data_IF_686519070075
#
_entry.id   IF_686519070075
#
_cell.length_a   1.000
_cell.length_b   1.000
_cell.length_c   1.000
_cell.angle_alpha   90.00
_cell.angle_beta   90.00
_cell.angle_gamma   90.00
#
_symmetry.space_group_name_H-M   'P 1'
#
loop_
_entity.id
_entity.type
_entity.pdbx_description
1 polymer ?
#
# COMPACT_ATOMS: atom_id res chain seq x y z
N UNK A 1 -39.09 -14.62 -14.94
CA UNK A 1 -38.75 -13.67 -14.23
C UNK A 1 -37.10 -13.44 -14.32
N UNK A 2 -36.33 -12.12 -14.93
CA UNK A 2 -34.96 -12.32 -14.82
C UNK A 2 -34.63 -11.41 -13.30
N UNK A 3 -34.23 -11.86 -12.21
CA UNK A 3 -34.09 -10.72 -11.24
C UNK A 3 -32.82 -9.77 -11.72
N UNK A 4 -32.93 -8.65 -11.66
CA UNK A 4 -32.54 -7.59 -11.89
C UNK A 4 -31.38 -7.41 -10.84
N UNK A 5 -30.06 -8.59 -11.24
CA UNK A 5 -29.12 -8.07 -9.92
C UNK A 5 -28.30 -6.77 -10.20
N UNK A 6 -29.00 -5.44 -9.35
CA UNK A 6 -28.29 -4.56 -9.41
C UNK A 6 -26.73 -4.68 -9.02
N UNK A 7 -26.09 -4.89 -9.82
CA UNK A 7 -24.68 -5.00 -8.89
C UNK A 7 -24.56 -3.01 -8.62
N UNK A 8 -24.71 -3.24 -7.40
CA UNK A 8 -24.79 -1.85 -6.84
C UNK A 8 -22.68 -1.69 -6.78
N UNK A 9 -22.34 -0.98 -8.37
CA UNK A 9 -20.78 -0.30 -8.15
C UNK A 9 -20.98 0.44 -6.88
N UNK A 10 -19.57 -0.18 -6.04
CA UNK A 10 -19.14 0.92 -4.52
C UNK A 10 -18.50 1.65 -5.78
N UNK A 11 -18.44 3.18 -6.11
CA UNK A 11 -17.66 4.04 -6.75
C UNK A 11 -17.02 3.92 -6.08
N UNK A 12 -15.72 3.29 -6.12
CA UNK A 12 -14.00 3.80 -5.82
C UNK A 12 -13.83 5.27 -5.18
N UNK A 13 -14.52 5.68 -3.70
CA UNK A 13 -14.01 7.10 -3.73
C UNK A 13 -12.25 7.39 -2.31
N UNK A 14 -11.70 7.67 -3.58
CA UNK A 14 -10.68 8.08 -2.91
C UNK A 14 -10.40 8.60 -1.50
N UNK A 15 -9.57 8.61 -0.38
CA UNK A 15 -9.74 8.82 0.87
C UNK A 15 -9.11 9.75 1.14
N UNK A 16 -7.49 9.55 0.92
CA UNK A 16 -5.99 10.11 1.05
C UNK A 16 -5.45 9.65 0.74
N UNK A 17 -4.17 9.87 0.71
CA UNK A 17 -2.50 9.60 0.77
C UNK A 17 -2.08 9.69 2.39
N UNK A 18 -1.70 8.36 2.46
CA UNK A 18 -0.57 8.20 3.70
C UNK A 18 0.76 8.08 3.45
N UNK A 19 1.64 8.60 3.88
CA UNK A 19 3.10 8.72 3.75
C UNK A 19 3.32 8.09 4.72
N UNK A 20 4.05 6.85 4.68
CA UNK A 20 4.93 6.23 5.75
C UNK A 20 6.24 6.67 5.98
N UNK A 21 6.19 6.95 7.30
CA UNK A 21 7.58 7.18 8.28
C UNK A 21 7.88 6.24 8.97
N UNK A 22 9.28 5.71 9.40
CA UNK A 22 9.72 4.50 9.99
C UNK A 22 10.71 5.11 10.74
N UNK A 23 10.20 4.57 12.15
CA UNK A 23 11.08 4.78 13.52
C UNK A 23 12.64 3.96 13.06
N UNK A 24 13.52 4.35 13.25
CA UNK A 24 14.81 3.64 13.34
C UNK A 24 14.59 2.10 13.44
N UNK A 25 14.09 2.25 14.97
CA UNK A 25 13.81 1.16 15.31
C UNK A 25 12.82 -0.40 14.17
N UNK A 26 11.76 0.48 13.49
CA UNK A 26 11.13 -0.49 12.57
C UNK A 26 11.53 -0.02 11.21
N UNK A 27 12.66 0.51 10.96
CA UNK A 27 13.48 0.22 9.74
C UNK A 27 14.89 -0.69 10.48
N UNK A 28 15.37 -0.83 11.10
CA UNK A 28 16.05 -2.24 11.05
C UNK A 28 15.13 -3.73 11.19
N UNK A 29 13.72 -3.43 11.67
CA UNK A 29 13.02 -4.62 11.69
C UNK A 29 12.56 -5.18 10.02
N UNK A 30 12.28 -3.74 9.34
CA UNK A 30 12.06 -4.13 8.04
C UNK A 30 13.08 -4.48 6.96
N UNK A 31 14.35 -4.09 7.26
CA UNK A 31 15.84 -4.48 6.76
C UNK A 31 16.18 -6.22 7.36
N UNK A 32 15.66 -6.49 8.44
CA UNK A 32 15.71 -7.72 8.94
C UNK A 32 15.08 -8.62 8.20
N UNK A 33 13.70 -8.18 8.16
CA UNK A 33 12.46 -9.49 7.70
C UNK A 33 13.06 -9.59 5.80
N UNK A 34 13.67 -8.65 4.95
CA UNK A 34 13.99 -8.51 3.78
C UNK A 34 15.32 -8.95 3.39
N UNK A 35 16.11 -9.07 4.74
CA UNK A 35 17.44 -9.96 4.71
C UNK A 35 16.72 -11.61 4.63
N UNK A 36 15.81 -12.01 5.87
CA UNK A 36 15.86 -13.20 5.73
C UNK A 36 14.56 -14.03 4.89
N UNK A 37 13.42 -13.12 4.33
CA UNK A 37 12.55 -14.01 3.22
C UNK A 37 13.26 -14.00 2.43
N UNK A 38 14.27 -13.44 1.45
CA UNK A 38 14.59 -13.11 0.26
C UNK A 38 13.68 -13.78 -1.15
N UNK A 39 12.87 -12.71 -0.99
CA UNK A 39 11.58 -12.80 -1.73
C UNK A 39 11.49 -12.25 -3.18
N UNK A 40 11.26 -13.27 -3.85
CA UNK A 40 11.14 -12.19 -4.76
C UNK A 40 10.61 -11.04 -5.19
N UNK A 41 10.88 -10.11 -6.02
CA UNK A 41 10.09 -8.89 -6.70
C UNK A 41 8.70 -9.27 -6.49
N UNK A 42 8.84 -10.32 -8.06
CA UNK A 42 7.37 -10.72 -8.41
C UNK A 42 6.41 -11.42 -7.49
N UNK A 43 6.67 -12.56 -6.76
CA UNK A 43 5.87 -12.91 -5.41
C UNK A 43 5.48 -11.76 -4.49
N UNK A 44 6.18 -10.75 -4.31
CA UNK A 44 5.86 -9.79 -3.71
C UNK A 44 4.54 -8.72 -4.10
N UNK A 45 4.34 -8.99 -5.35
CA UNK A 45 3.57 -8.21 -6.35
C UNK A 45 2.16 -8.97 -6.49
N UNK A 46 2.48 -10.22 -6.73
CA UNK A 46 1.52 -11.12 -6.58
C UNK A 46 0.92 -11.45 -5.62
N UNK A 47 1.42 -11.69 -4.03
CA UNK A 47 0.74 -11.50 -3.02
C UNK A 47 -0.39 -10.41 -2.73
N UNK A 48 0.07 -9.19 -3.28
CA UNK A 48 -0.46 -8.03 -2.88
C UNK A 48 -1.66 -7.86 -4.04
N UNK A 49 -1.37 -8.53 -5.29
CA UNK A 49 -2.29 -8.09 -6.20
C UNK A 49 -3.69 -9.13 -5.98
N UNK A 50 -3.16 -10.30 -5.60
CA UNK A 50 -4.40 -11.53 -4.98
C UNK A 50 -5.18 -11.18 -3.53
N UNK A 51 -4.14 -10.17 -2.76
CA UNK A 51 -4.77 -9.42 -1.92
C UNK A 51 -6.47 -8.24 -1.97
N UNK A 52 -6.27 -8.04 -3.24
CA UNK A 52 -6.87 -6.76 -3.81
C UNK A 52 -6.20 -5.42 -3.85
N UNK A 53 -4.90 -5.84 -3.39
CA UNK A 53 -4.03 -4.25 -3.79
C UNK A 53 -3.43 -3.46 -5.30
N UNK A 54 -3.39 -2.48 -5.53
CA UNK A 54 -3.36 -2.51 -7.36
C UNK A 54 -1.83 -1.63 -6.24
N UNK A 55 -0.63 -2.37 -6.85
CA UNK A 55 0.63 -1.59 -6.86
C UNK A 55 1.17 -0.53 -7.76
N UNK A 56 1.39 0.29 -7.80
CA UNK A 56 2.08 1.15 -8.53
C UNK A 56 3.64 2.04 -8.15
N UNK A 57 4.00 2.10 -9.46
CA UNK A 57 5.60 2.51 -9.01
C UNK A 57 5.83 3.51 -9.75
N UNK A 58 6.36 4.92 -9.10
CA UNK A 58 6.67 6.08 -9.97
C UNK A 58 8.11 6.72 -9.44
N UNK A 59 8.77 7.52 -10.57
CA UNK A 59 9.54 7.96 -10.45
C UNK A 59 9.44 9.34 -9.52
N UNK A 60 9.88 10.06 -8.62
CA UNK A 60 9.90 11.55 -8.12
C UNK A 60 11.13 11.86 -8.44
N UNK A 61 11.47 12.70 -9.79
CA UNK A 61 12.74 13.55 -9.85
C UNK A 61 13.21 14.92 -9.40
N UNK A 62 12.05 15.15 -8.55
CA UNK A 62 12.66 16.19 -7.33
C UNK A 62 13.15 15.63 -6.23
N UNK A 63 12.58 15.02 -5.80
CA UNK A 63 13.90 14.18 -4.21
C UNK A 63 14.59 13.25 -5.15
N UNK A 64 14.55 12.72 -5.99
CA UNK A 64 15.53 11.76 -7.07
C UNK A 64 15.55 10.26 -6.08
N UNK A 65 14.15 9.89 -6.12
CA UNK A 65 13.46 8.42 -5.72
C UNK A 65 12.77 7.83 -5.77
N UNK A 66 12.42 6.63 -6.22
CA UNK A 66 11.13 5.76 -6.30
C UNK A 66 10.01 6.09 -5.42
N UNK A 67 8.90 5.68 -6.06
CA UNK A 67 8.01 5.71 -5.07
C UNK A 67 7.04 5.16 -5.52
N UNK A 68 6.93 3.71 -4.40
CA UNK A 68 5.76 2.53 -4.23
C UNK A 68 4.89 3.12 -3.78
N UNK A 69 3.64 2.84 -4.65
CA UNK A 69 2.20 3.36 -4.21
C UNK A 69 1.28 2.15 -3.87
N UNK A 70 0.71 2.03 -2.78
CA UNK A 70 -0.19 0.60 -2.49
C UNK A 70 -1.76 1.20 -2.11
N UNK A 71 -2.90 0.99 -2.96
CA UNK A 71 -3.80 1.11 -3.34
C UNK A 71 -5.01 0.15 -3.27
N UNK A 72 -5.91 -0.48 -1.96
CA UNK A 72 -6.93 -0.78 -1.29
C UNK A 72 -7.94 -1.00 -2.26
N UNK A 73 -8.09 -2.01 -3.05
CA UNK A 73 -9.09 -2.44 -3.83
C UNK A 73 -10.40 -3.07 -3.09
N UNK A 74 -9.67 -3.49 -1.91
CA UNK A 74 -11.37 -4.85 -1.02
C UNK A 74 -12.32 -3.88 -0.63
N UNK A 75 -13.68 -3.78 -0.99
CA UNK A 75 -14.43 -2.71 -0.36
C UNK A 75 -15.18 -3.22 1.15
N UNK A 76 -14.16 -3.81 1.59
CA UNK A 76 -14.29 -5.11 3.03
C UNK A 76 -13.32 -4.10 3.99
N UNK A 77 -12.29 -3.73 3.23
CA UNK A 77 -11.29 -3.18 4.21
C UNK A 77 -11.61 -2.07 4.70
N UNK A 78 -10.97 -1.69 5.73
CA UNK A 78 -11.04 -0.37 6.38
C UNK A 78 -10.03 0.75 5.65
N UNK A 79 -9.31 -0.13 5.12
CA UNK A 79 -8.29 0.64 3.69
C UNK A 79 -9.34 1.11 2.74
N UNK A 80 -10.34 0.79 2.25
CA UNK A 80 -10.59 0.73 0.92
C UNK A 80 -10.56 2.17 1.01
N UNK A 81 -9.96 3.02 -0.56
CA UNK A 81 -10.50 4.39 -1.16
C UNK A 81 -8.52 4.76 -0.44
N UNK A 82 -8.08 4.23 0.49
CA UNK A 82 -6.52 4.57 0.72
C UNK A 82 -5.59 4.26 -0.25
N UNK A 83 -4.64 5.32 -0.45
CA UNK A 83 -3.21 5.09 -1.35
C UNK A 83 -2.02 5.08 -0.34
N UNK A 84 -1.05 4.33 0.07
CA UNK A 84 0.16 4.14 0.98
C UNK A 84 1.35 4.73 -0.38
N UNK A 85 1.89 5.54 0.27
CA UNK A 85 2.84 5.53 -0.36
C UNK A 85 4.32 5.33 0.01
N UNK A 86 5.60 4.72 -0.32
CA UNK A 86 6.41 4.10 -0.03
C UNK A 86 7.94 5.04 -0.48
N UNK A 87 8.51 5.76 -0.32
CA UNK A 87 9.81 7.03 -1.55
C UNK A 87 11.20 5.71 -0.77
N UNK A 88 11.47 5.36 -1.87
CA UNK A 88 13.21 4.75 -1.60
C UNK A 88 13.86 4.76 -2.93
N UNK A 89 15.12 5.12 -2.96
CA UNK A 89 16.36 5.00 -3.89
C UNK A 89 16.01 3.82 -4.39
N UNK A 90 15.67 2.28 -3.93
CA UNK A 90 15.63 0.88 -4.90
C UNK A 90 14.42 0.50 -5.23
N UNK A 91 13.92 0.80 -5.70
CA UNK A 91 12.37 -0.41 -6.43
C UNK A 91 12.47 -1.24 -6.13
N UNK A 92 12.93 -2.25 -5.82
CA UNK A 92 13.26 -3.47 -5.57
C UNK A 92 13.14 -3.66 -4.32
N UNK A 93 13.79 -3.26 -3.42
CA UNK A 93 13.91 -2.77 -1.77
C UNK A 93 12.37 -1.88 -1.66
N UNK A 94 11.89 -1.35 -2.38
CA UNK A 94 10.14 -0.15 -2.27
C UNK A 94 9.41 -1.17 -1.85
N UNK A 95 9.44 -2.10 -2.73
CA UNK A 95 8.35 -3.30 -3.23
C UNK A 95 8.27 -4.53 -1.94
N UNK A 96 9.58 -4.24 -1.92
CA UNK A 96 9.56 -5.58 -0.53
C UNK A 96 9.31 -4.47 1.03
N UNK A 97 9.46 -3.61 1.02
CA UNK A 97 8.58 -2.77 2.03
C UNK A 97 6.82 -2.66 2.04
N UNK A 98 6.69 -2.47 0.69
CA UNK A 98 5.14 -2.33 0.54
C UNK A 98 4.41 -3.77 0.87
N UNK A 99 5.79 -4.76 0.57
CA UNK A 99 5.19 -6.46 0.60
C UNK A 99 5.35 -6.53 2.61
N UNK A 100 6.30 -5.83 2.96
CA UNK A 100 6.24 -5.89 4.48
C UNK A 100 5.00 -5.32 5.06
N UNK A 101 4.65 -4.24 4.53
CA UNK A 101 3.33 -3.46 5.76
C UNK A 101 2.40 -4.13 5.19
N UNK A 102 2.24 -4.80 4.40
CA UNK A 102 0.84 -5.67 4.10
C UNK A 102 0.79 -7.20 5.08
N UNK A 103 2.13 -7.68 5.51
CA UNK A 103 2.09 -8.86 6.10
C UNK A 103 1.54 -8.59 7.52
N UNK A 104 2.01 -7.50 8.20
CA UNK A 104 2.15 -6.57 9.24
C UNK A 104 1.47 -6.19 10.19
N UNK A 105 1.19 -5.25 9.17
CA UNK A 105 -0.04 -3.68 9.61
C UNK A 105 -1.15 -3.73 8.74
N UNK A 106 -1.21 -4.46 6.95
CA UNK A 106 -2.31 -4.22 6.92
C UNK A 106 -3.49 -5.36 6.25
N UNK A 107 -2.73 -6.22 6.25
CA UNK A 107 -3.84 -7.68 6.26
C UNK A 107 -4.99 -7.80 7.70
N UNK A 108 -4.21 -7.52 8.65
CA UNK A 108 -4.69 -7.54 10.20
C UNK A 108 -5.04 -6.20 10.61
N UNK A 109 -5.48 -5.50 9.86
CA UNK A 109 -6.25 -3.81 9.73
C UNK A 109 -5.05 -2.74 11.33
N UNK A 110 -4.08 -3.66 11.71
CA UNK A 110 -3.43 -2.98 12.89
C UNK A 110 -2.50 -1.37 12.42
N UNK A 111 -2.42 -1.18 11.10
CA UNK A 111 -2.15 0.20 10.87
C UNK A 111 -3.16 0.77 11.24
N UNK A 112 -2.73 2.20 12.05
CA UNK A 112 -3.66 3.28 12.48
C UNK A 112 -3.85 4.59 11.24
N UNK A 113 -4.58 4.75 10.73
CA UNK A 113 -4.92 5.83 9.87
C UNK A 113 -4.85 7.15 10.66
N UNK A 114 -4.22 7.91 10.16
CA UNK A 114 -4.42 9.10 10.80
C UNK A 114 -5.43 10.04 10.49
N UNK A 115 -6.34 9.62 11.59
CA UNK A 115 -7.40 10.95 11.34
C UNK A 115 -7.31 12.49 11.40
N UNK A 116 -6.91 12.75 9.81
CA UNK A 116 -7.66 14.17 10.27
C UNK A 116 -7.51 14.29 8.36
N UNK A 117 -9.12 15.24 7.80
CA UNK A 117 -9.08 15.73 7.14
C UNK A 117 -8.15 16.62 6.82
N UNK A 118 -7.46 16.28 5.73
CA UNK A 118 -6.95 17.47 5.18
C UNK A 118 -6.92 17.12 3.64
N UNK A 119 -8.77 17.25 3.39
CA UNK A 119 -8.47 17.70 1.83
C UNK A 119 -7.39 18.42 1.74
N UNK A 120 -6.77 17.44 0.70
CA UNK A 120 -5.69 18.09 -0.05
C UNK A 120 -6.16 19.19 -1.41
N UNK A 121 -6.64 20.45 -0.79
CA UNK A 121 -6.66 21.40 -1.75
C UNK A 121 -5.52 21.80 -2.74
N UNK A 122 -5.86 21.08 -4.12
CA UNK A 122 -4.47 21.83 -4.95
C UNK A 122 -4.27 22.86 -5.21
#
# INVERSE_FOLDING_TARGET
MAAKGSTQVKKFKFLGFENIEFTEEERSRVVDWIDKNDCDVADCITVLVEAKWKVGVGYDDFSQVNAVSMTCKDPSSRYFGYCFIFKHTDVARGLKIARFMFDFYFREELYALEKKNKAYDW
#
